data_IF_362295502631
#
_entry.id   IF_362295502631
#
_cell.length_a   1.000
_cell.length_b   1.000
_cell.length_c   1.000
_cell.angle_alpha   90.00
_cell.angle_beta   90.00
_cell.angle_gamma   90.00
#
_symmetry.space_group_name_H-M   'P 1'
#
loop_
_entity.id
_entity.type
_entity.pdbx_description
1 polymer ?
#
# COMPACT_ATOMS: atom_id res chain seq x y z
N UNK A 1 28.13 -5.94 49.32
CA UNK A 1 27.92 -4.55 48.49
C UNK A 1 28.63 -5.37 47.10
N UNK A 2 27.71 -5.77 46.34
CA UNK A 2 28.16 -6.52 45.28
C UNK A 2 26.88 -5.69 44.24
N UNK A 3 27.41 -4.73 43.63
CA UNK A 3 26.73 -3.86 42.29
C UNK A 3 26.91 -4.12 41.00
N UNK A 4 26.77 -5.33 40.46
CA UNK A 4 27.28 -5.60 38.63
C UNK A 4 26.68 -6.86 38.58
N UNK A 5 25.67 -5.46 37.77
CA UNK A 5 25.02 -6.31 36.41
C UNK A 5 23.89 -7.25 36.64
N UNK A 6 23.10 -6.41 36.83
CA UNK A 6 21.48 -6.64 35.89
C UNK A 6 21.77 -6.85 34.90
N UNK A 7 22.16 -7.91 34.09
CA UNK A 7 21.98 -8.10 32.52
C UNK A 7 20.44 -7.30 32.47
N UNK A 8 20.20 -6.01 31.88
CA UNK A 8 19.50 -6.00 30.51
C UNK A 8 19.05 -7.20 29.76
N UNK A 9 18.57 -8.35 30.34
CA UNK A 9 18.32 -9.59 29.27
C UNK A 9 16.91 -8.73 28.58
N UNK A 10 17.32 -8.28 27.62
CA UNK A 10 16.11 -7.98 26.77
C UNK A 10 15.06 -9.08 26.67
N UNK A 11 14.28 -8.93 26.72
CA UNK A 11 12.61 -10.01 26.63
C UNK A 11 12.97 -10.65 25.70
N UNK A 12 13.03 -11.82 25.59
CA UNK A 12 12.85 -12.83 24.49
C UNK A 12 11.69 -12.78 24.02
N UNK A 13 12.18 -12.26 22.21
CA UNK A 13 10.78 -11.95 21.26
C UNK A 13 10.08 -13.12 20.82
N UNK A 14 8.68 -13.43 21.64
CA UNK A 14 7.72 -13.66 21.55
C UNK A 14 7.55 -14.47 19.80
N UNK A 15 7.78 -15.78 18.90
CA UNK A 15 7.94 -15.55 17.38
C UNK A 15 6.48 -14.93 17.13
N UNK A 16 6.97 -14.48 15.78
CA UNK A 16 5.29 -13.67 15.36
C UNK A 16 4.69 -14.75 14.70
N UNK A 17 3.08 -14.55 15.08
CA UNK A 17 2.46 -15.93 14.86
C UNK A 17 1.80 -15.49 13.46
N UNK A 18 1.90 -16.81 12.95
CA UNK A 18 2.49 -17.03 11.27
C UNK A 18 0.93 -16.04 10.47
N UNK A 19 0.00 -16.28 11.10
CA UNK A 19 -1.22 -15.36 10.29
C UNK A 19 -0.71 -13.70 9.88
N UNK A 20 0.30 -13.16 11.01
CA UNK A 20 1.10 -11.96 10.46
C UNK A 20 2.09 -11.78 9.62
N UNK A 21 1.90 -12.88 9.61
CA UNK A 21 3.71 -12.92 8.20
C UNK A 21 2.53 -13.35 6.81
N UNK A 22 1.23 -14.04 6.68
CA UNK A 22 0.88 -14.30 6.00
C UNK A 22 -0.27 -13.02 5.26
N UNK A 23 -0.56 -12.18 6.18
CA UNK A 23 -1.31 -10.46 6.07
C UNK A 23 -0.34 -10.27 5.55
N UNK A 24 1.25 -9.74 6.14
CA UNK A 24 1.90 -9.02 5.83
C UNK A 24 2.36 -9.17 3.97
N UNK A 25 2.57 -10.86 3.88
CA UNK A 25 2.92 -11.16 2.52
C UNK A 25 1.74 -10.95 1.66
N UNK A 26 0.63 -11.89 1.49
CA UNK A 26 -0.55 -12.29 1.54
C UNK A 26 -1.01 -10.78 0.61
N UNK A 27 -1.90 -10.21 1.51
CA UNK A 27 -2.27 -8.56 1.06
C UNK A 27 -1.70 -8.12 0.02
N UNK A 28 -0.69 -7.95 0.06
CA UNK A 28 0.51 -6.88 -0.90
C UNK A 28 0.44 -7.26 -1.90
N UNK A 29 0.56 -8.53 -2.30
CA UNK A 29 1.05 -9.59 -3.35
C UNK A 29 0.04 -9.48 -3.97
N UNK A 30 -1.10 -10.01 -3.43
CA UNK A 30 -3.10 -10.14 -3.82
C UNK A 30 -3.19 -8.46 -4.60
N UNK A 31 -2.52 -7.56 -3.85
CA UNK A 31 -3.06 -6.41 -4.59
C UNK A 31 -2.52 -5.63 -5.65
N UNK A 32 -1.50 -6.47 -5.76
CA UNK A 32 -0.06 -6.07 -6.51
C UNK A 32 -0.55 -6.63 -8.44
N UNK A 33 -1.06 -8.28 -7.75
CA UNK A 33 -1.48 -9.12 -8.94
C UNK A 33 -2.66 -9.05 -9.45
N UNK A 34 -3.60 -8.22 -8.63
CA UNK A 34 -4.97 -8.05 -9.37
C UNK A 34 -4.77 -6.24 -9.94
N UNK A 35 -4.17 -5.40 -9.58
CA UNK A 35 -3.49 -4.61 -10.21
C UNK A 35 -2.90 -4.55 -11.47
N UNK A 36 -2.44 -5.82 -11.79
CA UNK A 36 -1.29 -6.28 -13.53
C UNK A 36 -2.54 -7.25 -13.85
N UNK A 37 -3.87 -7.50 -13.60
CA UNK A 37 -5.20 -8.26 -13.97
C UNK A 37 -5.72 -7.37 -14.80
N UNK A 38 -6.63 -6.36 -13.64
CA UNK A 38 -7.30 -4.93 -13.99
C UNK A 38 -6.35 -4.37 -15.41
N UNK A 39 -7.41 -4.17 -16.10
CA UNK A 39 -7.08 -2.96 -17.01
C UNK A 39 -7.67 -1.87 -17.17
N UNK A 40 -7.18 -0.91 -17.60
CA UNK A 40 -8.02 0.23 -17.26
C UNK A 40 -7.67 1.30 -19.07
N UNK A 41 -8.76 1.44 -19.24
CA UNK A 41 -9.01 1.45 -21.16
C UNK A 41 -8.76 3.01 -20.82
N UNK A 42 -8.44 3.63 -22.45
CA UNK A 42 -8.47 4.85 -22.47
C UNK A 42 -9.48 6.01 -21.77
N UNK A 43 -10.75 5.92 -21.82
CA UNK A 43 -11.77 6.29 -21.26
C UNK A 43 -11.56 6.10 -19.69
N UNK A 44 -12.65 6.28 -18.85
CA UNK A 44 -12.51 5.95 -17.46
C UNK A 44 -12.96 4.72 -16.96
N UNK A 45 -12.90 3.48 -17.55
CA UNK A 45 -13.49 2.82 -17.82
C UNK A 45 -12.32 1.67 -17.32
N UNK A 46 -12.62 0.68 -16.06
CA UNK A 46 -12.04 -0.04 -15.46
C UNK A 46 -12.61 -1.38 -15.84
N UNK A 47 -11.84 -2.06 -16.90
CA UNK A 47 -12.30 -3.60 -17.78
C UNK A 47 -11.47 -4.65 -16.41
N UNK A 48 -12.55 -5.15 -15.56
CA UNK A 48 -12.22 -6.17 -15.09
C UNK A 48 -12.54 -7.58 -15.75
N UNK A 49 -11.60 -7.95 -16.33
CA UNK A 49 -11.43 -9.60 -17.12
C UNK A 49 -12.53 -10.58 -16.92
N UNK A 50 -12.86 -10.63 -15.96
CA UNK A 50 -13.90 -11.58 -15.38
C UNK A 50 -15.77 -11.11 -15.54
N UNK A 51 -15.88 -9.81 -15.79
CA UNK A 51 -17.18 -9.45 -16.36
C UNK A 51 -16.36 -8.62 -17.78
N UNK A 52 -17.38 -8.69 -18.55
CA UNK A 52 -17.46 -7.97 -19.73
C UNK A 52 -18.36 -7.05 -19.59
N UNK A 53 -18.55 -6.08 -18.32
CA UNK A 53 -18.92 -4.81 -18.16
C UNK A 53 -18.21 -3.90 -17.73
N UNK A 54 -18.52 -3.09 -18.80
CA UNK A 54 -17.58 -1.78 -18.67
C UNK A 54 -18.32 -1.28 -16.82
N UNK A 55 -17.44 -1.24 -16.00
CA UNK A 55 -17.76 -0.48 -14.60
C UNK A 55 -17.70 1.16 -14.95
N UNK A 56 -18.91 1.32 -15.07
CA UNK A 56 -18.95 3.01 -15.04
C UNK A 56 -18.67 3.36 -13.53
N UNK A 57 -17.46 4.42 -13.89
CA UNK A 57 -17.13 5.66 -12.49
C UNK A 57 -17.66 4.71 -11.49
N UNK A 58 -17.11 3.44 -10.93
CA UNK A 58 -17.36 3.09 -9.39
C UNK A 58 -17.02 3.92 -8.47
N UNK A 59 -16.43 4.86 -8.26
CA UNK A 59 -17.06 5.95 -7.32
C UNK A 59 -18.03 6.84 -7.33
N UNK A 60 -19.05 6.28 -6.18
CA UNK A 60 -20.43 7.11 -6.36
C UNK A 60 -19.99 8.86 -5.83
N UNK A 61 -18.99 9.49 -5.28
CA UNK A 61 -18.25 10.54 -4.93
C UNK A 61 -18.15 11.47 -6.21
N UNK A 62 -17.36 11.35 -7.23
CA UNK A 62 -17.17 11.36 -8.88
C UNK A 62 -18.43 12.03 -9.32
N UNK A 63 -19.41 10.54 -9.51
CA UNK A 63 -20.74 10.54 -10.20
C UNK A 63 -21.51 12.07 -9.02
N UNK A 64 -21.41 12.13 -8.01
CA UNK A 64 -22.52 13.15 -7.31
C UNK A 64 -21.77 14.71 -7.27
N UNK A 65 -20.49 14.13 -7.22
CA UNK A 65 -19.49 15.78 -7.09
C UNK A 65 -18.40 16.05 -7.80
N UNK A 66 -18.01 14.86 -9.17
CA UNK A 66 -16.96 15.25 -9.60
C UNK A 66 -16.01 14.95 -8.98
N UNK A 67 -15.74 14.96 -8.29
CA UNK A 67 -14.48 14.38 -7.08
C UNK A 67 -13.94 13.27 -6.95
N UNK A 68 -12.95 12.93 -7.39
CA UNK A 68 -12.17 11.31 -7.26
C UNK A 68 -11.97 11.24 -5.96
N UNK A 69 -12.89 9.94 -5.43
CA UNK A 69 -12.11 9.50 -3.97
C UNK A 69 -10.55 9.20 -3.68
N UNK A 70 -10.35 9.11 -2.44
CA UNK A 70 -8.49 9.07 -2.44
C UNK A 70 -8.14 7.25 -2.86
N UNK A 71 -9.00 6.74 -2.61
CA UNK A 71 -8.86 5.08 -3.21
C UNK A 71 -8.92 4.42 -4.41
N UNK A 72 -10.57 5.40 -5.05
CA UNK A 72 -10.64 5.14 -6.70
C UNK A 72 -9.50 5.98 -7.42
N UNK A 73 -8.84 7.25 -6.92
CA UNK A 73 -8.26 7.14 -7.48
C UNK A 73 -6.12 7.03 -7.65
N UNK A 74 -6.35 6.15 -6.45
CA UNK A 74 -5.25 5.27 -5.94
C UNK A 74 -5.40 4.27 -6.88
N UNK A 75 -5.72 3.48 -6.65
CA UNK A 75 -6.56 2.08 -7.88
C UNK A 75 -6.03 2.43 -8.70
N UNK A 76 -6.65 3.63 -9.45
CA UNK A 76 -6.78 3.64 -11.07
C UNK A 76 -5.13 3.88 -11.36
N UNK A 77 -4.62 5.09 -10.53
CA UNK A 77 -3.12 5.48 -10.66
C UNK A 77 -2.03 3.79 -10.32
N UNK A 78 -2.49 3.20 -9.60
CA UNK A 78 -1.85 1.46 -9.46
C UNK A 78 -1.70 0.98 -10.94
N UNK A 79 -2.76 1.04 -11.20
CA UNK A 79 -3.06 0.06 -12.96
C UNK A 79 -2.39 0.41 -13.60
N UNK A 80 -2.12 1.83 -13.85
CA UNK A 80 -1.27 2.69 -14.68
C UNK A 80 0.14 2.38 -14.37
N UNK A 81 0.54 2.29 -13.38
CA UNK A 81 1.68 2.41 -13.21
C UNK A 81 2.05 0.62 -13.19
N UNK A 82 1.24 -0.09 -13.17
CA UNK A 82 1.79 -1.40 -13.44
C UNK A 82 1.96 -2.00 -15.09
N UNK A 83 1.08 -1.08 -16.06
CA UNK A 83 0.87 -0.56 -17.43
C UNK A 83 2.10 -0.06 -17.66
N UNK A 84 3.05 0.49 -17.08
CA UNK A 84 4.52 1.36 -17.21
C UNK A 84 4.11 2.98 -17.56
N UNK A 85 3.04 3.34 -17.00
CA UNK A 85 2.53 4.59 -17.57
C UNK A 85 2.86 5.61 -16.31
N UNK A 86 3.99 5.51 -15.57
CA UNK A 86 4.17 6.34 -14.11
C UNK A 86 3.88 7.72 -14.44
N UNK A 87 3.79 8.69 -16.08
CA UNK A 87 3.43 10.01 -15.96
C UNK A 87 2.25 10.31 -15.92
N UNK A 88 1.15 9.31 -16.47
CA UNK A 88 -0.16 9.21 -15.95
C UNK A 88 -0.65 9.03 -14.89
N UNK A 89 0.08 8.12 -13.86
CA UNK A 89 -0.17 7.85 -12.58
C UNK A 89 -0.62 9.09 -11.52
N UNK A 90 0.82 9.41 -11.78
CA UNK A 90 1.43 10.90 -10.70
C UNK A 90 0.49 12.18 -11.22
N UNK A 91 -0.26 12.41 -12.52
CA UNK A 91 -1.42 12.90 -12.64
C UNK A 91 -2.50 12.55 -12.08
N UNK A 92 -3.02 11.21 -12.09
CA UNK A 92 -3.75 10.94 -11.21
C UNK A 92 -3.77 11.03 -9.49
N UNK A 93 -2.76 10.77 -9.27
CA UNK A 93 -2.37 10.86 -7.76
C UNK A 93 -0.89 10.80 -7.37
N UNK A 94 -0.41 12.19 -6.62
CA UNK A 94 1.56 11.68 -6.61
C UNK A 94 1.70 10.99 -5.70
N UNK A 95 0.88 10.70 -4.43
CA UNK A 95 1.34 9.59 -4.27
C UNK A 95 1.12 8.07 -3.99
N UNK A 96 0.67 7.94 -5.63
CA UNK A 96 0.34 6.67 -5.77
C UNK A 96 2.03 6.00 -6.18
N UNK A 97 2.75 7.06 -6.68
CA UNK A 97 4.06 6.64 -6.86
C UNK A 97 4.95 5.86 -5.35
N UNK A 98 5.19 6.65 -4.33
CA UNK A 98 5.56 6.01 -3.39
C UNK A 98 5.12 4.84 -2.68
N UNK A 99 3.91 5.12 -2.50
CA UNK A 99 3.05 3.82 -2.28
C UNK A 99 3.33 2.45 -2.31
N UNK A 100 3.12 2.57 -4.25
CA UNK A 100 3.36 1.39 -4.98
C UNK A 100 4.85 1.07 -4.72
N UNK A 101 5.38 1.46 -4.77
CA UNK A 101 6.90 1.49 -4.61
C UNK A 101 7.45 0.88 -3.23
N UNK A 102 6.84 1.55 -2.34
CA UNK A 102 6.66 0.58 -0.77
C UNK A 102 6.13 -0.62 -0.98
N UNK A 103 4.90 -0.61 -1.15
CA UNK A 103 4.20 -1.98 -1.38
C UNK A 103 5.07 -3.20 -2.16
N UNK A 104 5.79 -2.52 -3.16
CA UNK A 104 6.89 -3.42 -4.04
C UNK A 104 7.65 -3.88 -3.28
N UNK A 105 8.50 -2.91 -2.75
CA UNK A 105 9.77 -2.74 -1.67
C UNK A 105 9.28 -4.59 -0.23
N UNK A 106 7.82 -4.02 -0.08
CA UNK A 106 7.53 -4.94 1.14
C UNK A 106 7.59 -6.52 0.66
N UNK A 107 7.16 -6.30 -0.75
CA UNK A 107 6.97 -7.92 -1.54
C UNK A 107 8.39 -8.95 -1.49
N UNK A 108 9.25 -7.43 -1.57
CA UNK A 108 10.57 -7.80 -2.37
C UNK A 108 11.51 -8.16 -0.85
N UNK A 109 11.45 -7.50 0.22
CA UNK A 109 11.87 -7.77 1.63
C UNK A 109 11.37 -9.20 1.75
N UNK A 110 10.30 -9.36 1.94
CA UNK A 110 9.29 -10.02 2.63
C UNK A 110 9.85 -11.54 1.59
N UNK A 111 9.64 -11.35 0.22
CA UNK A 111 10.05 -12.67 -0.21
C UNK A 111 11.38 -13.42 -0.15
N UNK A 112 12.66 -12.09 -0.21
CA UNK A 112 13.97 -12.38 0.42
C UNK A 112 13.83 -13.05 1.99
N UNK A 113 13.09 -12.66 2.67
CA UNK A 113 13.33 -12.89 4.18
C UNK A 113 12.67 -14.29 4.48
N UNK A 114 11.75 -14.82 3.10
CA UNK A 114 11.27 -15.66 3.51
C UNK A 114 12.19 -17.21 2.53
N UNK A 115 12.71 -16.62 1.83
CA UNK A 115 13.88 -16.97 1.02
C UNK A 115 14.58 -17.46 1.80
N UNK A 116 15.46 -16.75 2.53
CA UNK A 116 16.42 -16.73 3.60
C UNK A 116 15.91 -17.78 4.88
N UNK A 117 14.68 -17.60 5.25
CA UNK A 117 14.20 -18.75 5.97
C UNK A 117 13.94 -20.03 5.68
N UNK A 118 13.99 -20.57 4.54
CA UNK A 118 13.69 -21.77 3.72
C UNK A 118 15.46 -22.69 3.65
N UNK A 119 16.62 -21.36 4.05
CA UNK A 119 17.77 -22.23 3.72
C UNK A 119 18.86 -21.57 5.20
N UNK A 120 18.53 -20.56 6.06
CA UNK A 120 19.55 -20.18 7.25
C UNK A 120 18.90 -19.35 7.97
N UNK A 121 18.85 -20.15 9.11
CA UNK A 121 18.73 -18.89 10.66
C UNK A 121 18.13 -17.92 10.26
N UNK A 122 16.62 -17.50 10.52
CA UNK A 122 15.56 -16.91 10.06
C UNK A 122 16.17 -15.78 11.20
N UNK A 123 16.74 -14.53 11.23
CA UNK A 123 17.21 -13.68 11.84
C UNK A 123 15.95 -12.69 11.78
N UNK A 124 14.89 -13.68 13.23
CA UNK A 124 13.82 -12.61 13.35
C UNK A 124 13.58 -11.26 14.33
N UNK A 125 15.19 -10.69 13.88
CA UNK A 125 15.21 -9.14 14.48
C UNK A 125 14.90 -8.67 13.24
N UNK A 126 15.87 -8.78 12.26
CA UNK A 126 15.32 -8.02 10.78
C UNK A 126 13.83 -8.01 10.56
N UNK A 127 12.76 -9.18 10.62
CA UNK A 127 11.94 -8.96 10.35
C UNK A 127 11.01 -8.46 11.16
N UNK A 128 11.36 -8.31 12.64
CA UNK A 128 10.30 -7.66 13.87
C UNK A 128 10.85 -6.12 13.31
N UNK A 129 11.94 -5.54 12.99
CA UNK A 129 12.19 -4.12 12.80
C UNK A 129 11.75 -3.57 11.32
N UNK A 130 11.61 -4.41 10.46
CA UNK A 130 10.34 -4.28 9.02
C UNK A 130 9.53 -3.86 9.57
N UNK A 131 8.50 -5.17 10.41
CA UNK A 131 7.08 -5.48 10.77
C UNK A 131 6.73 -3.73 11.60
N UNK A 132 7.95 -3.47 12.34
CA UNK A 132 7.69 -2.71 13.35
C UNK A 132 8.20 -0.96 12.52
N UNK A 133 8.80 -0.90 11.52
CA UNK A 133 9.23 -0.04 11.05
C UNK A 133 7.90 0.90 9.91
N UNK A 134 7.30 -0.65 9.52
CA UNK A 134 5.81 -0.37 8.69
C UNK A 134 4.92 0.19 9.22
N UNK A 135 4.79 0.18 10.06
CA UNK A 135 3.46 0.54 10.73
C UNK A 135 3.24 2.41 10.60
N UNK A 136 4.61 3.21 11.44
CA UNK A 136 4.75 4.60 11.44
C UNK A 136 4.85 4.68 9.74
N UNK A 137 5.16 4.18 8.65
CA UNK A 137 5.82 4.27 7.56
C UNK A 137 3.95 4.26 6.55
N UNK A 138 3.53 3.57 7.17
CA UNK A 138 2.15 3.54 6.29
C UNK A 138 0.79 4.45 6.85
N UNK A 139 1.19 4.37 8.00
CA UNK A 139 0.11 5.69 8.97
C UNK A 139 0.85 7.16 8.33
N UNK A 140 1.93 7.68 8.55
CA UNK A 140 2.68 8.79 7.93
C UNK A 140 2.24 8.88 6.40
N UNK A 141 2.04 7.75 5.22
CA UNK A 141 1.80 7.68 3.82
C UNK A 141 -0.18 7.70 3.65
N UNK A 142 -0.73 7.05 4.60
CA UNK A 142 -2.08 7.31 4.95
C UNK A 142 -2.58 8.98 5.19
N UNK A 143 -1.90 9.34 6.32
CA UNK A 143 -2.42 10.98 6.78
C UNK A 143 -1.92 11.87 5.73
N UNK A 144 -0.54 11.72 4.83
CA UNK A 144 -0.22 12.75 3.93
C UNK A 144 -1.34 12.58 2.45
N UNK A 145 -1.78 11.20 2.20
CA UNK A 145 -2.67 11.47 1.19
C UNK A 145 -3.92 11.71 1.62
N UNK A 146 -4.89 11.11 2.92
CA UNK A 146 -5.60 12.28 3.44
C UNK A 146 -5.15 13.57 3.43
N UNK A 147 -4.84 13.94 3.87
CA UNK A 147 -4.38 15.91 4.09
C UNK A 147 -4.04 16.33 2.73
N UNK A 148 -3.41 15.80 1.51
CA UNK A 148 -3.24 16.36 0.69
C UNK A 148 -4.61 16.25 -0.62
N UNK A 149 -4.86 15.05 -0.14
CA UNK A 149 -6.88 15.08 -1.09
C UNK A 149 -7.88 16.24 -0.03
N UNK A 150 -7.65 16.27 1.26
CA UNK A 150 -8.31 17.05 1.98
C UNK A 150 -8.20 18.54 1.65
N UNK A 151 -6.94 19.12 1.46
CA UNK A 151 -6.08 20.62 0.95
C UNK A 151 -7.18 20.57 -0.72
N UNK A 152 -7.49 19.37 -1.87
CA UNK A 152 -7.92 19.81 -2.98
C UNK A 152 -9.31 20.00 -2.49
N UNK A 153 -9.96 19.45 -1.77
CA UNK A 153 -11.36 19.30 -1.24
C UNK A 153 -11.65 20.44 -0.98
N UNK A 154 -10.70 21.52 -0.15
CA UNK A 154 -11.66 22.69 0.33
C UNK A 154 -11.78 23.73 -0.65
N UNK A 155 -11.10 24.27 -1.72
CA UNK A 155 -11.32 25.00 -2.77
C UNK A 155 -12.68 24.46 -3.75
N UNK A 156 -12.67 22.93 -3.83
CA UNK A 156 -14.24 22.85 -4.55
C UNK A 156 -15.57 22.82 -3.82
N UNK A 157 -15.58 22.35 -2.22
CA UNK A 157 -16.40 23.07 -1.72
C UNK A 157 -16.86 24.44 -1.52
N UNK A 158 -15.86 25.34 -1.40
CA UNK A 158 -15.91 26.86 -1.57
C UNK A 158 -16.53 27.57 -2.82
N UNK A 159 -16.14 26.60 -3.71
CA UNK A 159 -16.88 27.06 -5.11
C UNK A 159 -18.47 26.12 -5.02
N UNK A 160 -18.87 25.64 -4.66
CA UNK A 160 -20.42 24.88 -4.31
C UNK A 160 -21.38 25.70 -3.44
N UNK A 161 -21.05 26.32 -2.07
CA UNK A 161 -21.78 27.33 -1.64
C UNK A 161 -21.82 28.96 -2.09
#
# INVERSE_FOLDING_TARGET
MDSRRATCQTPPRLPLPRWQCLIWMGLPTLVIVASCFLKVGDGREVRVPFFDSVVPESCGLYRHFRIDCPGCGMTRSFIRISDGRFSEATRLHPFSLPVYGFVVAQIILGGWSWLRSMGVASDSNALHLAIRANQPILLCLMIGMFLWWAAKLVPKLGALM
#
